data_IF_655824996347
#
_entry.id   IF_655824996347
#
_cell.length_a   1.000
_cell.length_b   1.000
_cell.length_c   1.000
_cell.angle_alpha   90.00
_cell.angle_beta   90.00
_cell.angle_gamma   90.00
#
_symmetry.space_group_name_H-M   'P 1'
#
loop_
_entity.id
_entity.type
_entity.pdbx_description
1 polymer ?
#
# COMPACT_ATOMS: atom_id res chain seq x y z
N UNK A 1 7.95 2.25 -1.64
CA UNK A 1 8.35 1.33 -1.98
C UNK A 1 7.72 0.14 -0.55
N UNK A 2 8.20 0.71 0.77
CA UNK A 2 8.23 -0.31 1.93
C UNK A 2 6.44 -0.54 2.21
N UNK A 3 5.69 -0.29 2.01
CA UNK A 3 4.32 -0.30 2.17
C UNK A 3 4.11 -1.41 1.52
N UNK A 4 4.08 -1.20 -0.16
CA UNK A 4 3.64 -2.59 -1.10
C UNK A 4 4.99 -3.44 -0.84
N UNK A 5 6.16 -3.69 -0.48
CA UNK A 5 6.56 -4.69 0.00
C UNK A 5 5.70 -5.56 1.02
N UNK A 6 5.70 -4.53 2.42
CA UNK A 6 5.16 -5.27 3.73
C UNK A 6 3.88 -5.16 4.20
N UNK A 7 2.67 -5.25 2.97
CA UNK A 7 1.09 -4.79 3.39
C UNK A 7 0.55 -5.98 3.94
N UNK A 8 1.30 -7.26 3.65
CA UNK A 8 1.10 -8.45 4.03
C UNK A 8 1.11 -8.95 4.76
N UNK A 9 2.27 -8.42 5.36
CA UNK A 9 2.79 -8.85 6.83
C UNK A 9 2.25 -8.41 8.32
N UNK A 10 1.14 -9.43 8.53
CA UNK A 10 -0.13 -9.09 9.28
C UNK A 10 0.97 -9.47 10.74
N UNK A 11 1.58 -10.07 11.04
CA UNK A 11 2.08 -10.88 12.49
C UNK A 11 3.37 -9.36 12.78
N UNK A 12 3.52 -8.67 11.58
CA UNK A 12 4.41 -7.39 12.12
C UNK A 12 3.91 -6.11 12.36
N UNK A 13 3.27 -5.97 11.75
CA UNK A 13 2.09 -4.27 11.79
C UNK A 13 0.68 -4.70 12.29
N UNK A 14 0.53 -5.59 12.57
CA UNK A 14 -0.98 -5.65 13.29
C UNK A 14 -0.93 -6.88 14.92
N UNK A 15 0.02 -7.82 14.88
CA UNK A 15 0.08 -8.39 15.71
C UNK A 15 1.80 -7.91 16.82
N UNK A 16 2.38 -7.15 16.12
CA UNK A 16 3.48 -6.82 17.19
C UNK A 16 4.29 -7.71 17.26
N UNK A 17 4.40 -8.71 16.33
CA UNK A 17 5.71 -9.37 16.10
C UNK A 17 6.74 -9.54 15.37
N UNK A 18 7.79 -10.27 15.75
CA UNK A 18 9.01 -9.98 14.54
C UNK A 18 9.66 -8.71 15.00
N UNK A 19 9.24 -8.00 15.85
CA UNK A 19 10.19 -6.33 16.58
C UNK A 19 11.78 -6.59 16.65
N UNK A 20 12.37 -7.87 17.44
CA UNK A 20 13.60 -7.61 17.41
C UNK A 20 14.65 -8.32 16.44
N UNK A 21 13.67 -8.35 14.71
CA UNK A 21 14.24 -8.18 13.16
C UNK A 21 13.95 -6.77 13.06
N UNK A 22 13.72 -5.96 13.63
CA UNK A 22 13.14 -4.97 12.79
C UNK A 22 14.41 -3.42 13.40
N UNK A 23 14.87 -2.88 12.52
CA UNK A 23 15.99 -1.92 12.52
C UNK A 23 14.61 -0.39 12.88
N UNK A 24 15.49 0.71 12.60
CA UNK A 24 15.15 2.15 13.40
C UNK A 24 14.22 2.98 11.75
N UNK A 25 14.97 2.48 10.91
CA UNK A 25 13.98 2.83 9.45
C UNK A 25 12.38 2.26 9.51
N UNK A 26 12.18 0.67 10.02
CA UNK A 26 11.55 -0.31 9.89
C UNK A 26 9.96 0.26 10.77
N UNK A 27 10.82 0.76 12.10
CA UNK A 27 9.73 1.59 13.15
C UNK A 27 9.19 2.54 12.76
N UNK A 28 10.38 3.49 12.39
CA UNK A 28 9.63 4.68 11.67
C UNK A 28 8.40 4.45 10.56
N UNK A 29 8.25 3.25 9.57
CA UNK A 29 7.48 3.13 8.60
C UNK A 29 6.45 2.49 8.86
N UNK A 30 6.17 1.74 10.13
CA UNK A 30 5.29 0.95 10.67
C UNK A 30 3.75 1.58 11.11
N UNK A 31 4.19 3.25 11.33
CA UNK A 31 2.54 3.47 10.92
C UNK A 31 2.22 3.92 9.83
N UNK A 32 2.90 4.58 9.00
CA UNK A 32 2.71 4.24 7.30
C UNK A 32 1.86 2.98 6.82
N UNK A 33 2.24 1.81 7.31
CA UNK A 33 2.11 0.55 7.13
C UNK A 33 0.65 0.23 7.35
N UNK A 34 0.58 0.49 8.88
CA UNK A 34 -0.71 0.65 9.36
C UNK A 34 -1.76 1.63 8.49
N UNK A 35 -1.67 2.56 8.82
CA UNK A 35 -2.26 3.45 8.03
C UNK A 35 -2.52 3.08 6.67
N UNK A 36 -1.74 2.67 5.83
CA UNK A 36 -2.51 1.79 4.27
C UNK A 36 -3.17 0.66 4.58
N UNK A 37 -3.17 -0.11 5.56
CA UNK A 37 -3.40 -1.53 5.55
C UNK A 37 -5.08 -1.08 5.88
N UNK A 38 -5.65 -0.05 6.85
CA UNK A 38 -6.97 0.63 6.61
C UNK A 38 -7.31 0.27 5.80
N UNK A 39 -7.00 0.64 4.73
CA UNK A 39 -7.86 1.38 3.46
C UNK A 39 -8.00 -0.27 2.61
N UNK A 40 -6.60 -0.70 2.37
CA UNK A 40 -6.59 -2.07 1.85
C UNK A 40 -8.04 -2.71 2.66
N UNK A 41 -7.55 -2.89 3.66
CA UNK A 41 -8.99 -3.82 4.55
C UNK A 41 -10.36 -3.63 4.03
N UNK A 42 -10.27 -2.05 4.53
CA UNK A 42 -11.95 -1.99 4.95
C UNK A 42 -12.76 -0.78 3.37
N UNK A 43 -11.48 -0.80 2.50
CA UNK A 43 -12.34 -0.48 1.05
C UNK A 43 -12.96 -1.43 0.48
N UNK A 44 -12.84 -2.57 1.04
CA UNK A 44 -13.73 -3.67 0.41
C UNK A 44 -14.89 -3.76 0.00
N UNK A 45 -15.46 -3.51 -1.33
CA UNK A 45 -17.50 -3.37 -1.20
C UNK A 45 -17.46 -4.46 -1.82
N UNK A 46 -18.96 -4.89 -2.33
CA UNK A 46 -19.22 -5.83 -2.89
C UNK A 46 -20.12 -4.82 -4.23
N UNK A 47 -20.29 -3.24 -3.68
CA UNK A 47 -20.65 -2.83 -4.94
C UNK A 47 -19.26 -2.41 -5.45
N UNK A 48 -19.63 -2.40 -7.26
CA UNK A 48 -18.98 -1.63 -7.83
C UNK A 48 -18.53 -0.31 -8.30
N UNK A 49 -17.01 -0.21 -8.25
CA UNK A 49 -16.67 1.37 -8.46
C UNK A 49 -16.63 1.64 -10.14
N UNK A 50 -17.09 3.09 -10.77
CA UNK A 50 -17.42 3.11 -12.12
C UNK A 50 -15.89 3.39 -12.26
N UNK A 51 -15.22 2.68 -13.05
CA UNK A 51 -14.17 2.92 -13.64
C UNK A 51 -13.55 3.48 -14.49
N UNK A 52 -14.40 3.89 -15.38
CA UNK A 52 -14.76 5.27 -16.55
C UNK A 52 -14.35 6.54 -15.69
N UNK A 53 -15.04 7.08 -15.13
CA UNK A 53 -15.00 7.90 -14.36
C UNK A 53 -13.29 8.13 -13.15
N UNK A 54 -13.34 7.20 -12.63
CA UNK A 54 -11.77 6.97 -12.33
C UNK A 54 -10.60 6.92 -12.75
N UNK A 55 -10.50 6.36 -14.31
CA UNK A 55 -9.22 6.46 -15.18
C UNK A 55 -8.22 7.43 -15.57
N UNK A 56 -9.13 8.71 -15.28
CA UNK A 56 -8.26 9.77 -15.75
C UNK A 56 -7.48 10.26 -15.10
N UNK A 57 -7.73 10.28 -13.69
CA UNK A 57 -7.31 10.62 -12.00
C UNK A 57 -5.82 9.56 -12.50
N UNK A 58 -6.16 8.53 -12.28
CA UNK A 58 -5.16 7.15 -12.01
C UNK A 58 -4.01 7.33 -13.45
N UNK A 59 -4.46 7.66 -14.37
CA UNK A 59 -3.88 8.10 -15.36
C UNK A 59 -2.75 8.62 -15.22
N UNK A 60 -3.02 10.10 -14.16
CA UNK A 60 -2.69 11.19 -14.20
C UNK A 60 -1.35 11.01 -13.26
N UNK A 61 -1.53 9.98 -12.20
CA UNK A 61 -0.79 9.57 -11.38
C UNK A 61 0.54 8.79 -11.84
N UNK A 62 -0.22 7.84 -12.80
CA UNK A 62 0.72 6.99 -13.00
C UNK A 62 1.62 7.42 -13.97
N UNK A 63 1.72 8.33 -15.42
CA UNK A 63 2.42 9.09 -15.79
C UNK A 63 3.46 9.89 -15.20
N UNK A 64 2.58 10.58 -14.12
CA UNK A 64 3.96 11.41 -13.19
C UNK A 64 4.75 10.25 -12.36
N UNK A 65 4.15 9.15 -11.79
CA UNK A 65 5.32 8.51 -11.05
C UNK A 65 6.12 7.19 -11.72
N UNK A 66 5.80 7.10 -13.03
CA UNK A 66 5.94 5.73 -13.21
C UNK A 66 6.08 6.20 -14.87
N UNK A 67 7.62 5.58 -15.46
CA UNK A 67 7.80 5.53 -16.82
C UNK A 67 6.54 4.88 -18.13
N UNK A 68 6.64 5.17 -18.85
CA UNK A 68 5.90 5.45 -20.11
C UNK A 68 5.63 3.77 -20.02
N UNK A 69 7.04 2.81 -20.36
CA UNK A 69 7.12 1.25 -20.25
C UNK A 69 7.95 0.75 -19.55
N UNK A 70 7.15 -0.20 -18.79
CA UNK A 70 7.36 -0.91 -17.35
C UNK A 70 8.10 -2.43 -18.20
N UNK A 71 9.01 -2.52 -17.63
CA UNK A 71 9.51 -4.42 -17.59
C UNK A 71 9.57 -5.26 -16.18
N UNK A 72 8.29 -5.92 -16.82
CA UNK A 72 7.76 -6.88 -15.92
C UNK A 72 7.98 -8.46 -15.73
#
# INVERSE_FOLDING_TARGET
LFIVRYHSFYSAHREGEYEHLMNEQDKEMLPWLQIFSRYDLYSKSPEKIDIEKLAPYYKELVAEFLPNKLSW
#
